data_IF_608527615140
#
_entry.id   IF_608527615140
#
_cell.length_a   1.000
_cell.length_b   1.000
_cell.length_c   1.000
_cell.angle_alpha   90.00
_cell.angle_beta   90.00
_cell.angle_gamma   90.00
#
_symmetry.space_group_name_H-M   'P 1'
#
loop_
_entity.id
_entity.type
_entity.pdbx_description
1 polymer ?
#
# COMPACT_ATOMS: atom_id res chain seq x y z
N UNK A 1 -34.45 -2.25 6.76
CA UNK A 1 -33.85 -3.66 6.41
C UNK A 1 -32.26 -3.17 5.30
N UNK A 2 -31.28 -3.03 6.60
CA UNK A 2 -30.25 -3.38 5.26
C UNK A 2 -30.30 -3.79 4.67
N UNK A 3 -29.65 -3.47 3.39
CA UNK A 3 -29.38 -3.72 1.92
C UNK A 3 -28.51 -4.80 2.35
N UNK A 4 -28.69 -6.30 1.93
CA UNK A 4 -27.52 -7.01 1.74
C UNK A 4 -26.54 -6.79 0.88
N UNK A 5 -25.12 -6.09 1.25
CA UNK A 5 -24.01 -5.79 0.31
C UNK A 5 -23.41 -7.07 -0.54
N UNK A 6 -23.41 -6.96 -1.98
CA UNK A 6 -23.12 -8.67 -1.88
C UNK A 6 -21.32 -8.23 -1.60
N UNK A 7 -20.63 -9.74 -1.30
CA UNK A 7 -19.36 -9.44 -1.26
C UNK A 7 -18.51 -9.05 -1.60
N UNK A 8 -17.97 -8.06 -1.35
CA UNK A 8 -16.86 -7.33 -2.31
C UNK A 8 -15.92 -8.20 -3.10
N UNK A 9 -15.94 -8.27 -4.29
CA UNK A 9 -14.99 -9.00 -5.01
C UNK A 9 -13.62 -9.35 -4.70
N UNK A 10 -13.03 -9.88 -4.61
CA UNK A 10 -11.50 -10.45 -4.75
C UNK A 10 -10.85 -10.06 -5.63
N UNK A 11 -9.96 -9.31 -5.75
CA UNK A 11 -9.07 -9.01 -6.60
C UNK A 11 -8.02 -9.62 -7.43
N UNK A 12 -7.08 -9.33 -5.75
CA UNK A 12 -6.02 -10.56 -5.78
C UNK A 12 -5.96 -11.07 -4.70
N UNK A 13 -5.04 -12.60 -4.72
CA UNK A 13 -4.95 -13.76 -3.70
C UNK A 13 -3.40 -14.11 -3.58
N UNK A 14 -2.52 -13.89 -2.41
CA UNK A 14 -1.50 -14.72 -2.39
C UNK A 14 -1.92 -15.84 -2.04
N UNK A 15 -1.37 -16.64 -2.42
CA UNK A 15 -1.29 -18.59 -1.74
C UNK A 15 0.14 -18.78 -1.09
N UNK A 16 0.47 -19.27 -0.08
CA UNK A 16 1.51 -20.03 0.38
C UNK A 16 3.22 -19.39 -0.24
N UNK A 17 2.99 -17.98 -0.18
CA UNK A 17 3.83 -17.08 -0.24
C UNK A 17 5.38 -17.55 0.54
N UNK A 18 6.43 -18.12 -0.03
CA UNK A 18 7.53 -18.03 1.39
C UNK A 18 8.93 -17.55 0.07
N UNK A 19 9.25 -17.11 1.30
CA UNK A 19 10.70 -16.44 0.90
C UNK A 19 12.01 -16.75 2.14
N UNK A 20 13.41 -17.36 1.96
CA UNK A 20 14.09 -17.07 2.07
C UNK A 20 15.23 -16.32 2.15
N UNK A 21 16.38 -16.36 2.80
CA UNK A 21 17.84 -15.61 2.47
C UNK A 21 18.90 -16.18 3.66
N UNK A 22 19.82 -16.94 2.68
CA UNK A 22 20.34 -17.71 3.27
C UNK A 22 19.25 -18.77 4.41
N UNK A 23 19.92 -18.75 5.76
CA UNK A 23 19.33 -19.59 6.73
C UNK A 23 18.13 -18.88 7.35
N UNK A 24 17.87 -17.97 7.12
CA UNK A 24 16.64 -16.81 7.72
C UNK A 24 15.75 -17.31 6.71
N UNK A 25 14.28 -17.37 7.09
CA UNK A 25 13.17 -17.37 6.97
C UNK A 25 12.72 -16.10 7.14
N UNK A 26 12.50 -15.30 5.67
CA UNK A 26 12.13 -13.75 5.72
C UNK A 26 10.14 -13.72 5.75
N UNK A 27 9.61 -15.07 4.48
CA UNK A 27 8.30 -15.16 5.03
C UNK A 27 8.04 -16.72 4.86
N UNK A 28 7.22 -17.32 5.29
CA UNK A 28 6.81 -18.83 5.76
C UNK A 28 5.01 -18.77 5.37
N UNK A 29 4.62 -19.25 4.56
CA UNK A 29 3.29 -19.94 4.29
C UNK A 29 2.24 -18.57 4.56
N UNK A 30 2.58 -16.95 3.72
CA UNK A 30 1.69 -16.06 3.49
C UNK A 30 0.63 -16.42 2.70
N UNK A 31 -0.34 -16.39 3.46
CA UNK A 31 -1.80 -16.48 2.55
C UNK A 31 -3.00 -15.39 3.09
N UNK A 32 -3.14 -14.92 1.97
CA UNK A 32 -4.46 -13.83 2.09
C UNK A 32 -4.83 -13.38 0.85
N UNK A 33 -5.83 -12.65 0.97
CA UNK A 33 -6.95 -11.70 -0.22
C UNK A 33 -7.09 -10.61 -0.13
N UNK A 34 -6.65 -9.42 -1.11
CA UNK A 34 -7.26 -8.47 -1.05
C UNK A 34 -8.66 -8.27 -2.17
N UNK A 35 -9.33 -7.46 -1.54
CA UNK A 35 -10.63 -6.97 -2.17
C UNK A 35 -10.57 -5.69 -2.91
N UNK A 36 -11.94 -5.74 -4.59
CA UNK A 36 -11.70 -4.72 -5.08
C UNK A 36 -12.06 -3.83 -4.14
N UNK A 37 -11.58 -2.37 -4.43
CA UNK A 37 -11.75 -0.95 -3.52
C UNK A 37 -11.26 -0.86 -2.64
N UNK A 38 -10.43 -1.91 -1.52
CA UNK A 38 -10.29 -1.32 -0.61
C UNK A 38 -9.20 -1.05 0.30
N UNK A 39 -8.82 -0.28 1.24
CA UNK A 39 -7.67 -0.19 1.86
C UNK A 39 -6.84 -1.52 2.27
N UNK A 40 -6.15 -2.05 2.42
CA UNK A 40 -5.63 -3.29 2.81
C UNK A 40 -4.36 -2.69 3.53
N UNK A 41 -4.12 -2.61 5.24
CA UNK A 41 -3.00 -2.36 5.98
C UNK A 41 -2.21 -3.98 6.34
N UNK A 42 -1.25 -4.04 5.57
CA UNK A 42 0.24 -4.65 6.01
C UNK A 42 0.53 -4.38 7.09
N UNK A 43 0.76 -4.90 8.50
CA UNK A 43 0.87 -4.18 9.99
C UNK A 43 1.95 -5.36 10.10
N UNK A 44 2.80 -4.67 10.92
CA UNK A 44 3.63 -5.16 11.71
C UNK A 44 5.30 -4.43 12.14
N UNK A 45 5.82 -5.13 12.91
CA UNK A 45 7.32 -4.13 13.19
C UNK A 45 8.17 -4.33 12.13
N UNK A 46 9.42 -3.70 12.47
CA UNK A 46 10.31 -3.31 11.67
C UNK A 46 11.33 -4.61 11.42
N UNK A 47 11.19 -5.25 10.41
CA UNK A 47 11.94 -7.07 10.51
C UNK A 47 10.85 -8.04 10.36
N UNK A 48 9.43 -7.62 10.15
CA UNK A 48 8.46 -8.71 10.08
C UNK A 48 8.24 -9.13 8.80
N UNK A 49 9.05 -8.60 7.90
CA UNK A 49 8.66 -9.41 6.18
C UNK A 49 8.07 -8.49 5.58
N UNK A 50 7.47 -7.67 5.86
CA UNK A 50 6.41 -6.21 5.13
C UNK A 50 7.19 -6.22 3.82
N UNK A 51 8.09 -5.24 3.68
CA UNK A 51 8.83 -5.04 2.20
C UNK A 51 9.55 -6.46 1.57
N UNK A 52 9.63 -7.60 2.13
CA UNK A 52 10.09 -8.66 1.62
C UNK A 52 8.87 -9.28 0.61
N UNK A 53 7.73 -8.94 1.51
CA UNK A 53 6.13 -9.60 0.70
C UNK A 53 5.78 -8.92 0.09
N UNK A 54 5.60 -7.18 0.16
CA UNK A 54 5.42 -6.72 -1.00
C UNK A 54 6.37 -6.45 -2.37
N UNK A 55 7.67 -6.62 -1.99
CA UNK A 55 8.51 -6.65 -3.20
C UNK A 55 7.92 -8.07 -3.98
N UNK A 56 7.94 -9.35 -3.01
CA UNK A 56 7.23 -10.21 -3.65
C UNK A 56 5.98 -10.26 -4.31
N UNK A 57 4.98 -9.71 -4.02
CA UNK A 57 3.55 -9.41 -5.12
C UNK A 57 4.10 -8.53 -5.63
N UNK A 58 4.83 -7.90 -5.76
CA UNK A 58 5.18 -6.27 -7.03
C UNK A 58 6.03 -7.42 -7.96
N UNK A 59 6.45 -8.51 -8.15
CA UNK A 59 7.11 -9.10 -8.40
C UNK A 59 8.73 -8.62 -9.21
N UNK A 60 9.36 -7.59 -7.85
CA UNK A 60 10.55 -7.13 -8.00
C UNK A 60 11.55 -8.33 -7.80
N UNK A 61 10.83 -9.15 -6.25
CA UNK A 61 11.40 -10.37 -5.74
C UNK A 61 11.04 -11.73 -5.98
N UNK A 62 11.90 -12.37 -6.25
CA UNK A 62 11.25 -13.65 -6.61
C UNK A 62 11.07 -14.54 -5.02
N UNK A 63 9.82 -15.22 -4.96
CA UNK A 63 9.35 -15.99 -4.33
C UNK A 63 10.08 -17.16 -4.38
N UNK A 64 10.35 -18.34 -3.16
CA UNK A 64 11.03 -19.37 -3.13
C UNK A 64 9.88 -20.58 -3.36
N UNK A 65 8.52 -20.24 -2.87
CA UNK A 65 7.24 -20.93 -2.87
C UNK A 65 6.00 -19.85 -3.10
N UNK A 66 4.77 -20.59 -3.71
CA UNK A 66 3.52 -20.01 -3.57
C UNK A 66 3.26 -19.05 -4.98
N UNK A 67 2.51 -19.04 -4.77
CA UNK A 67 1.72 -17.91 -6.22
C UNK A 67 0.97 -16.57 -5.59
N UNK A 68 0.88 -15.72 -6.31
CA UNK A 68 -0.37 -14.50 -6.71
C UNK A 68 -1.32 -15.09 -7.68
N UNK A 69 -2.36 -15.10 -7.54
CA UNK A 69 -3.63 -14.89 -7.99
C UNK A 69 -3.99 -13.73 -8.73
N UNK A 70 -4.75 -13.63 -9.68
CA UNK A 70 -5.69 -12.17 -10.13
C UNK A 70 -6.67 -12.45 -10.57
N UNK A 71 -7.83 -12.20 -10.09
CA UNK A 71 -9.20 -12.50 -9.72
C UNK A 71 -9.31 -14.16 -10.17
N UNK A 72 -8.39 -15.42 -9.47
CA UNK A 72 -8.42 -16.06 -9.13
C UNK A 72 -7.50 -17.00 -10.59
N UNK A 73 -6.88 -16.01 -10.99
CA UNK A 73 -6.03 -16.72 -12.47
C UNK A 73 -4.89 -16.51 -12.05
N UNK A 74 -3.73 -17.41 -12.25
CA UNK A 74 -2.41 -17.08 -11.65
C UNK A 74 -1.50 -16.04 -12.78
N UNK A 75 -0.88 -15.26 -11.74
CA UNK A 75 -0.40 -14.11 -12.01
C UNK A 75 1.27 -14.16 -11.92
N UNK A 76 2.02 -14.71 -13.14
CA UNK A 76 3.06 -14.66 -12.94
C UNK A 76 4.18 -13.28 -13.04
N UNK A 77 5.08 -13.05 -12.21
CA UNK A 77 6.16 -12.24 -12.05
C UNK A 77 5.85 -11.34 -13.48
N UNK A 78 6.38 -11.58 -14.40
CA UNK A 78 6.57 -10.99 -15.66
C UNK A 78 5.34 -9.54 -15.59
N UNK A 79 4.33 -10.49 -15.60
CA UNK A 79 2.70 -9.41 -15.78
C UNK A 79 2.23 -9.06 -14.62
N UNK A 80 2.76 -9.22 -13.70
CA UNK A 80 2.65 -8.12 -12.47
C UNK A 80 2.49 -6.77 -12.54
N UNK A 81 3.37 -6.23 -13.40
CA UNK A 81 3.33 -4.90 -13.31
C UNK A 81 2.35 -4.31 -14.85
N UNK A 82 1.60 -4.88 -15.21
CA UNK A 82 -0.17 -4.94 -15.86
C UNK A 82 -0.77 -4.27 -15.03
N UNK A 83 -0.51 -5.03 -13.83
CA UNK A 83 -2.32 -5.06 -12.99
C UNK A 83 -1.86 -3.93 -11.52
N UNK A 84 -0.49 -4.15 -11.26
CA UNK A 84 -0.37 -3.28 -9.87
C UNK A 84 0.88 -2.41 -10.28
N UNK A 85 1.08 -1.58 -9.20
CA UNK A 85 1.82 -0.28 -8.80
C UNK A 85 2.85 -0.60 -7.69
N UNK A 86 3.79 -0.47 -7.41
CA UNK A 86 4.36 -0.86 -6.09
C UNK A 86 5.36 0.78 -6.18
N UNK A 87 5.30 1.39 -4.86
CA UNK A 87 6.08 2.57 -4.53
C UNK A 87 6.95 2.14 -3.13
N UNK A 88 8.02 1.63 -3.51
CA UNK A 88 8.83 1.29 -2.38
C UNK A 88 9.10 2.30 -1.55
N UNK A 89 9.44 2.05 -0.36
CA UNK A 89 10.19 2.87 0.87
C UNK A 89 11.67 3.37 0.31
N UNK A 90 12.29 4.55 0.65
CA UNK A 90 13.34 4.95 0.64
C UNK A 90 13.86 5.32 -1.35
N UNK A 91 13.08 5.28 -1.94
CA UNK A 91 12.88 5.59 -3.32
C UNK A 91 12.44 7.21 -3.45
N UNK A 92 13.63 7.76 -4.59
CA UNK A 92 14.23 9.14 -4.81
C UNK A 92 14.21 9.47 -6.00
N UNK A 93 13.44 10.25 -6.73
CA UNK A 93 13.38 10.42 -8.03
C UNK A 93 14.62 11.12 -8.08
N UNK A 94 14.94 11.67 -9.48
CA UNK A 94 16.22 12.70 -9.55
C UNK A 94 16.24 13.95 -9.14
N UNK A 95 16.96 14.02 -8.31
CA UNK A 95 17.11 15.26 -7.28
C UNK A 95 17.37 16.60 -8.04
N UNK A 96 17.89 16.49 -9.30
CA UNK A 96 18.42 17.77 -10.43
C UNK A 96 17.06 17.95 -11.30
N UNK A 97 16.12 16.94 -11.30
CA UNK A 97 14.70 17.26 -12.02
C UNK A 97 13.82 18.02 -11.14
N UNK A 98 12.81 19.16 -12.03
CA UNK A 98 12.17 19.61 -11.49
C UNK A 98 10.58 18.95 -11.23
N UNK A 99 9.87 19.14 -10.23
CA UNK A 99 9.00 18.56 -9.94
C UNK A 99 7.91 18.28 -10.79
N UNK A 100 7.47 19.26 -11.60
CA UNK A 100 6.46 19.52 -12.56
C UNK A 100 7.11 18.39 -14.08
N UNK A 101 8.67 18.34 -14.14
CA UNK A 101 9.21 17.42 -14.97
C UNK A 101 8.36 16.69 -15.02
N UNK A 102 9.05 15.55 -13.53
CA UNK A 102 8.94 14.51 -13.57
C UNK A 102 7.04 14.09 -13.42
N UNK A 103 6.48 14.81 -12.91
CA UNK A 103 5.21 14.42 -13.13
C UNK A 103 4.55 14.75 -14.42
N UNK A 104 5.09 15.26 -15.60
CA UNK A 104 4.59 14.98 -16.81
C UNK A 104 5.10 14.23 -17.71
N UNK A 105 6.93 13.81 -17.24
CA UNK A 105 6.98 12.25 -17.40
C UNK A 105 6.44 11.16 -17.26
N UNK A 106 5.80 10.92 -15.95
CA UNK A 106 4.76 10.14 -15.60
C UNK A 106 3.28 10.42 -16.40
N UNK A 107 2.96 11.31 -16.83
CA UNK A 107 1.71 11.26 -17.07
C UNK A 107 2.02 11.12 -18.36
N UNK A 108 3.14 11.45 -19.24
CA UNK A 108 3.07 11.10 -20.80
C UNK A 108 3.17 9.27 -21.07
N UNK A 109 4.08 8.95 -19.86
CA UNK A 109 4.17 7.40 -20.21
C UNK A 109 2.95 6.56 -19.54
N UNK A 110 2.27 7.33 -19.04
CA UNK A 110 0.76 6.48 -18.71
C UNK A 110 -0.31 7.04 -19.48
N UNK A 111 -0.27 7.67 -20.37
CA UNK A 111 -1.14 8.61 -20.85
C UNK A 111 -2.39 9.36 -20.48
N UNK A 112 -1.72 9.98 -19.42
CA UNK A 112 -2.86 10.50 -18.17
C UNK A 112 -2.83 11.79 -18.40
N UNK A 113 -3.93 11.94 -18.80
CA UNK A 113 -5.22 13.64 -19.45
C UNK A 113 -4.60 14.34 -18.66
N UNK A 114 -4.56 15.76 -18.97
CA UNK A 114 -4.00 17.22 -17.87
C UNK A 114 -5.00 17.41 -17.16
N UNK A 115 -6.56 16.71 -16.91
CA UNK A 115 -7.22 17.42 -15.95
C UNK A 115 -7.01 15.87 -14.66
N UNK A 116 -6.58 15.10 -15.14
CA UNK A 116 -6.13 14.23 -13.62
C UNK A 116 -4.77 14.38 -13.13
N UNK A 117 -3.71 14.72 -14.41
CA UNK A 117 -2.45 15.70 -13.81
C UNK A 117 -2.87 16.15 -12.50
N UNK A 118 -3.62 18.05 -13.11
CA UNK A 118 -4.04 18.93 -12.01
C UNK A 118 -4.71 18.76 -11.14
N UNK A 119 -5.46 17.44 -10.77
CA UNK A 119 -5.80 16.92 -9.99
C UNK A 119 -5.56 16.59 -8.83
N UNK A 120 -4.37 15.76 -9.81
CA UNK A 120 -3.62 15.09 -8.81
C UNK A 120 -2.60 16.11 -7.22
N UNK A 121 -2.02 16.66 -8.97
CA UNK A 121 -1.24 18.30 -7.83
C UNK A 121 -2.11 18.76 -7.14
N UNK A 122 -3.28 18.97 -7.03
CA UNK A 122 -4.23 20.16 -6.33
C UNK A 122 -4.38 19.36 -4.77
N UNK A 123 -5.00 17.88 -5.45
CA UNK A 123 -4.99 16.86 -3.96
C UNK A 123 -4.14 16.82 -3.21
N UNK A 124 -2.78 16.70 -3.58
CA UNK A 124 -1.53 16.79 -2.62
C UNK A 124 -0.93 17.72 -2.48
N UNK A 125 -1.28 19.10 -2.68
CA UNK A 125 -0.72 20.64 -2.37
C UNK A 125 0.53 20.16 -3.01
N UNK A 126 0.92 19.87 -4.08
CA UNK A 126 2.52 20.12 -4.85
C UNK A 126 2.30 21.68 -5.82
N UNK A 127 1.08 21.93 -5.98
CA UNK A 127 1.45 23.63 -6.90
C UNK A 127 2.11 24.55 -6.21
N UNK A 128 2.51 24.38 -5.25
CA UNK A 128 3.55 25.61 -5.06
C UNK A 128 5.16 25.41 -5.05
N UNK A 129 5.06 24.07 -5.42
CA UNK A 129 6.80 23.35 -5.52
C UNK A 129 6.99 22.94 -6.97
N UNK A 130 5.85 22.66 -7.72
CA UNK A 130 6.02 22.21 -9.60
C UNK A 130 7.22 23.03 -9.95
N UNK A 131 7.69 24.04 -9.53
CA UNK A 131 8.97 25.30 -10.02
C UNK A 131 10.30 24.84 -9.06
N UNK A 132 10.25 23.93 -8.66
CA UNK A 132 11.11 23.47 -7.53
C UNK A 132 11.86 22.40 -8.08
N UNK A 133 13.44 22.23 -7.82
CA UNK A 133 13.87 20.69 -7.89
C UNK A 133 13.60 19.96 -6.89
N UNK A 134 13.75 18.94 -7.15
CA UNK A 134 13.37 17.55 -6.54
C UNK A 134 14.48 17.45 -5.08
N UNK A 135 15.75 17.91 -5.01
CA UNK A 135 16.77 18.41 -4.23
C UNK A 135 16.28 19.11 -3.25
N UNK A 136 14.89 20.19 -3.50
CA UNK A 136 14.85 21.56 -2.55
C UNK A 136 13.42 21.04 -1.96
N UNK A 137 13.20 20.35 -2.07
CA UNK A 137 11.49 19.46 -1.04
C UNK A 137 12.29 19.23 0.19
N UNK A 138 10.98 19.49 1.41
CA UNK A 138 10.99 19.10 2.41
C UNK A 138 10.95 17.33 2.27
N UNK A 139 11.22 16.66 3.25
CA UNK A 139 10.92 15.56 3.24
C UNK A 139 9.29 14.98 2.79
N UNK A 140 9.01 16.15 3.52
CA UNK A 140 6.62 16.08 3.05
C UNK A 140 6.70 16.16 2.08
N UNK A 141 7.38 17.32 1.08
CA UNK A 141 6.94 17.37 -0.22
C UNK A 141 7.46 16.63 -1.07
N UNK A 142 8.64 15.62 -0.85
CA UNK A 142 9.46 14.36 -1.63
C UNK A 142 8.33 13.05 -1.46
N UNK A 143 7.86 13.10 -0.63
CA UNK A 143 6.72 12.04 -0.18
C UNK A 143 5.14 11.99 -0.19
N UNK A 144 4.79 13.24 -0.85
CA UNK A 144 3.67 13.88 -1.35
C UNK A 144 4.02 14.01 -2.86
N UNK A 145 5.45 13.74 -3.38
CA UNK A 145 5.65 13.67 -4.63
C UNK A 145 5.63 12.03 -5.27
N UNK A 146 6.52 11.61 -4.55
CA UNK A 146 5.98 10.17 -4.77
C UNK A 146 4.46 9.51 -4.91
N UNK A 147 4.24 10.00 -3.94
CA UNK A 147 2.65 9.70 -3.55
C UNK A 147 1.94 10.14 -5.38
N UNK A 148 1.90 11.41 -5.36
CA UNK A 148 1.47 11.80 -6.30
C UNK A 148 1.81 11.29 -7.88
N UNK A 149 3.35 10.74 -8.22
CA UNK A 149 3.93 9.44 -9.34
C UNK A 149 3.02 8.25 -9.22
N UNK A 150 2.50 7.51 -8.01
CA UNK A 150 1.99 6.36 -7.52
C UNK A 150 0.45 6.81 -8.06
N UNK A 151 -0.18 7.57 -7.52
CA UNK A 151 -1.56 7.87 -8.02
C UNK A 151 -1.87 8.57 -9.76
N UNK A 152 -1.15 8.95 -10.03
CA UNK A 152 -0.75 9.68 -11.76
C UNK A 152 -0.79 7.28 -12.39
N UNK A 153 -0.53 6.92 -11.95
CA UNK A 153 -0.68 5.30 -12.71
C UNK A 153 -1.94 5.01 -12.92
N UNK A 154 -1.90 3.98 -13.98
CA UNK A 154 -3.30 3.54 -14.51
C UNK A 154 -3.90 2.49 -13.43
N UNK A 155 -2.57 1.69 -12.72
CA UNK A 155 -2.78 0.29 -12.30
C UNK A 155 -4.16 0.16 -11.11
N UNK A 156 -4.98 -0.78 -11.14
CA UNK A 156 -6.09 -0.85 -10.43
C UNK A 156 -5.96 -1.57 -8.71
N UNK A 157 -4.51 -1.70 -8.90
CA UNK A 157 -3.82 -1.75 -7.28
C UNK A 157 -2.53 -1.46 -7.01
N UNK A 158 -2.35 -0.46 -6.17
CA UNK A 158 -1.39 0.03 -5.73
C UNK A 158 -0.60 -0.04 -3.94
N UNK A 159 0.59 -0.87 -4.33
CA UNK A 159 1.27 -1.61 -3.20
C UNK A 159 2.36 0.18 -2.40
N UNK A 160 1.99 0.36 -1.53
CA UNK A 160 2.85 1.31 -0.65
C UNK A 160 3.40 0.90 0.28
N UNK A 161 4.48 1.17 0.35
CA UNK A 161 5.38 0.92 1.26
C UNK A 161 5.83 2.13 2.33
N UNK A 162 5.25 1.61 3.63
CA UNK A 162 5.54 3.16 4.50
C UNK A 162 4.65 4.49 4.64
N UNK A 163 3.65 4.91 3.74
CA UNK A 163 3.75 5.99 3.11
C UNK A 163 2.93 7.09 3.65
N UNK A 164 3.62 7.14 5.01
CA UNK A 164 3.40 7.84 5.58
C UNK A 164 4.84 8.80 6.49
N UNK A 165 5.79 8.13 5.93
CA UNK A 165 6.61 8.65 6.42
C UNK A 165 7.41 9.58 6.40
N UNK A 166 8.01 10.56 7.05
CA UNK A 166 8.08 11.91 6.91
C UNK A 166 7.19 12.89 6.83
N UNK A 167 5.74 12.29 7.30
CA UNK A 167 4.65 13.83 7.64
C UNK A 167 4.68 13.85 8.74
N UNK A 168 4.33 15.06 9.54
CA UNK A 168 3.91 15.82 10.43
C UNK A 168 2.56 14.87 10.49
N UNK A 169 1.81 15.22 12.06
CA UNK A 169 0.21 14.85 12.41
C UNK A 169 -0.53 15.49 11.19
N UNK A 170 -0.58 16.59 11.15
CA UNK A 170 -1.53 17.19 10.11
C UNK A 170 -1.42 16.68 8.67
N UNK A 171 -0.49 16.66 8.10
CA UNK A 171 -0.11 15.99 6.86
C UNK A 171 -0.29 14.70 6.77
N UNK A 172 -0.39 13.78 7.62
CA UNK A 172 -0.57 12.20 7.71
C UNK A 172 -2.17 12.29 7.79
N UNK A 173 -3.10 13.04 8.30
CA UNK A 173 -4.62 13.19 8.06
C UNK A 173 -4.64 13.16 6.71
N UNK A 174 -4.13 14.71 6.01
CA UNK A 174 -4.33 15.01 4.88
C UNK A 174 -4.53 14.04 3.99
N UNK A 175 -2.99 13.16 3.88
CA UNK A 175 -2.71 12.68 2.57
C UNK A 175 -3.97 10.86 3.03
N UNK A 176 -4.10 10.63 4.39
CA UNK A 176 -4.89 9.48 4.83
C UNK A 176 -6.45 10.20 4.37
N UNK A 177 -7.01 11.20 4.38
CA UNK A 177 -7.99 11.10 3.50
C UNK A 177 -7.97 11.76 2.09
N UNK A 178 -6.58 11.88 1.29
CA UNK A 178 -6.61 11.52 0.38
C UNK A 178 -6.68 9.74 -0.60
N UNK A 179 -5.74 9.03 0.51
CA UNK A 179 -6.22 7.80 0.00
C UNK A 179 -6.90 7.15 -0.14
N UNK A 180 -8.07 7.52 1.02
CA UNK A 180 -9.58 6.62 0.79
C UNK A 180 -10.28 7.56 0.00
N UNK A 181 -10.08 8.62 -0.45
CA UNK A 181 -11.05 9.43 -1.45
C UNK A 181 -10.70 8.46 -2.72
N UNK A 182 -9.54 8.13 -2.88
CA UNK A 182 -8.45 7.18 -4.17
C UNK A 182 -9.09 5.58 -3.78
N UNK A 183 -9.12 5.51 -3.21
CA UNK A 183 -10.13 3.70 -2.62
C UNK A 183 -11.94 3.89 -3.18
N UNK A 184 -11.73 4.85 -2.24
CA UNK A 184 -13.56 5.47 -2.61
C UNK A 184 -13.97 5.27 -4.21
N UNK A 185 -13.43 5.56 -5.07
CA UNK A 185 -13.54 5.69 -6.80
C UNK A 185 -12.96 4.05 -7.15
N UNK A 186 -12.66 3.65 -6.39
CA UNK A 186 -12.47 2.12 -7.28
C UNK A 186 -11.70 1.45 -7.23
N UNK A 187 -9.95 2.28 -6.48
CA UNK A 187 -8.67 1.86 -6.58
C UNK A 187 -8.37 0.76 -5.47
N UNK A 188 -7.84 -0.41 -5.55
CA UNK A 188 -7.41 -0.99 -4.25
C UNK A 188 -6.05 -0.65 -3.37
N UNK A 189 -5.65 -0.88 -2.43
CA UNK A 189 -4.66 -0.04 -1.63
C UNK A 189 -4.12 -0.98 -0.84
N UNK A 190 -3.22 -1.38 -1.09
CA UNK A 190 -2.17 -2.36 0.10
C UNK A 190 -0.86 -1.24 0.38
N UNK A 191 -0.93 -0.81 1.79
CA UNK A 191 -0.23 -0.12 2.78
C UNK A 191 0.75 -0.96 3.43
N UNK A 192 2.10 -0.60 3.21
CA UNK A 192 2.67 -1.51 4.85
C UNK A 192 3.18 0.01 6.08
N UNK A 193 2.49 -0.32 6.90
CA UNK A 193 2.17 0.71 7.94
C UNK A 193 2.86 -0.28 9.10
N UNK A 194 4.22 0.27 10.00
CA UNK A 194 4.24 0.05 11.32
C UNK A 194 3.47 0.71 12.21
N UNK A 195 2.71 2.49 12.58
CA UNK A 195 2.45 2.66 13.12
C UNK A 195 0.78 2.41 12.92
N UNK A 196 0.64 1.32 13.98
CA UNK A 196 -0.97 1.03 14.20
C UNK A 196 -1.92 1.67 14.88
N UNK A 197 -2.03 3.08 15.23
CA UNK A 197 -2.94 4.27 15.14
C UNK A 197 -3.07 4.97 13.96
N UNK A 198 -2.37 4.76 12.97
CA UNK A 198 -2.67 5.10 11.25
C UNK A 198 -3.08 4.27 10.85
N UNK A 199 -2.56 3.29 11.02
CA UNK A 199 -3.34 2.02 10.32
C UNK A 199 -4.82 1.75 10.39
N UNK A 200 -5.50 2.48 12.33
CA UNK A 200 -6.52 1.55 12.65
C UNK A 200 -7.89 2.63 11.63
N UNK A 201 -7.06 4.06 11.40
CA UNK A 201 -7.79 4.99 10.60
C UNK A 201 -8.17 5.53 8.82
N UNK A 202 -7.32 4.51 8.56
CA UNK A 202 -6.95 4.88 7.14
C UNK A 202 -7.75 3.43 6.28
N UNK A 203 -7.16 1.79 6.91
CA UNK A 203 -7.64 0.76 6.36
C UNK A 203 -8.90 0.24 6.97
N UNK A 204 -9.70 -0.32 5.99
CA UNK A 204 -10.65 -1.23 6.33
C UNK A 204 -10.19 -2.71 6.31
N UNK A 205 -9.27 -2.95 6.38
CA UNK A 205 -8.94 -4.93 6.55
C UNK A 205 -7.77 -4.67 6.92
N UNK A 206 -7.05 -5.79 7.67
CA UNK A 206 -5.79 -5.89 8.39
C UNK A 206 -5.38 -6.78 8.01
N UNK A 207 -4.07 -7.47 7.65
CA UNK A 207 -2.95 -8.80 7.51
C UNK A 207 -2.02 -8.35 8.60
N UNK A 208 -1.85 -8.81 9.68
CA UNK A 208 -0.79 -8.74 10.90
C UNK A 208 0.01 -9.86 10.84
N UNK A 209 1.58 -9.22 10.46
CA UNK A 209 2.64 -10.19 10.31
C UNK A 209 3.29 -10.03 11.39
N UNK A 210 3.98 -10.98 11.99
CA UNK A 210 5.20 -11.09 12.62
C UNK A 210 5.95 -12.29 12.22
N UNK A 211 7.31 -12.02 11.99
CA UNK A 211 8.45 -13.02 12.23
C UNK A 211 8.18 -13.95 10.91
N UNK A 212 7.96 -12.93 9.48
CA UNK A 212 7.45 -13.57 8.31
C UNK A 212 6.06 -14.45 7.79
N UNK A 213 5.41 -14.09 9.60
CA UNK A 213 4.03 -15.08 9.27
C UNK A 213 2.77 -13.83 9.58
N UNK A 214 1.40 -14.45 9.12
CA UNK A 214 0.64 -14.03 9.14
C UNK A 214 -0.28 -14.67 11.08
N UNK A 215 0.32 -13.29 11.82
CA UNK A 215 -1.20 -13.71 12.71
C UNK A 215 -2.23 -13.52 13.04
N UNK A 216 -3.17 -12.70 11.94
CA UNK A 216 -4.50 -12.48 11.69
C UNK A 216 -4.88 -11.63 10.69
N UNK A 217 -5.70 -11.74 10.30
CA UNK A 217 -6.26 -11.27 8.91
C UNK A 217 -7.69 -11.28 9.08
N UNK A 218 -8.07 -9.48 8.35
CA UNK A 218 -9.65 -9.23 8.60
C UNK A 218 -9.75 -8.05 9.22
N UNK A 219 -10.93 -7.73 8.92
CA UNK A 219 -11.32 -6.31 9.57
C UNK A 219 -11.19 -6.20 10.96
N UNK A 220 -11.60 -5.30 11.89
CA UNK A 220 -11.39 -4.81 12.97
C UNK A 220 -12.01 -5.43 13.93
N UNK A 221 -13.26 -6.06 13.65
CA UNK A 221 -14.24 -6.45 13.67
C UNK A 221 -13.89 -7.74 14.37
N UNK A 222 -13.63 -8.80 12.56
CA UNK A 222 -12.73 -10.26 12.62
C UNK A 222 -12.19 -10.03 13.72
N UNK A 223 -10.93 -9.17 13.98
CA UNK A 223 -9.23 -9.54 14.71
C UNK A 223 -10.17 -9.42 16.26
N UNK A 224 -11.08 -8.43 16.34
CA UNK A 224 -11.38 -8.33 17.91
C UNK A 224 -11.91 -9.68 18.39
N UNK A 225 -13.03 -10.24 17.54
CA UNK A 225 -13.10 -12.04 17.59
C UNK A 225 -12.63 -12.83 17.66
N UNK A 226 -11.56 -12.31 17.15
CA UNK A 226 -10.15 -13.87 16.63
C UNK A 226 -9.49 -13.55 18.36
N UNK A 227 -9.60 -12.08 19.17
CA UNK A 227 -9.45 -12.53 20.33
C UNK A 227 -9.94 -12.30 21.28
N UNK A 228 -10.96 -12.82 21.51
CA UNK A 228 -12.21 -12.79 22.32
C UNK A 228 -12.30 -10.96 23.21
N UNK A 229 -11.94 -9.98 22.72
CA UNK A 229 -11.88 -8.89 23.47
C UNK A 229 -12.68 -7.54 22.35
N UNK A 230 -13.73 -7.52 22.42
CA UNK A 230 -14.84 -6.40 21.76
C UNK A 230 -14.18 -5.01 21.79
N UNK A 231 -13.55 -4.68 22.61
CA UNK A 231 -13.36 -3.32 22.81
C UNK A 231 -11.47 -3.11 22.37
N UNK A 232 -10.97 -4.38 22.32
CA UNK A 232 -9.72 -3.76 21.86
C UNK A 232 -9.49 -3.17 21.26
N UNK A 233 -8.24 -2.08 20.76
CA UNK A 233 -7.42 -1.48 19.83
C UNK A 233 -6.67 -1.90 18.82
N UNK A 234 -6.60 -1.85 18.00
CA UNK A 234 -5.41 -2.58 17.04
C UNK A 234 -4.11 -2.94 17.62
N UNK A 235 -3.73 -2.07 18.74
CA UNK A 235 -2.62 -2.53 19.46
C UNK A 235 -2.59 -3.42 20.28
N UNK A 236 -4.03 -3.82 20.52
CA UNK A 236 -4.24 -4.85 22.07
C UNK A 236 -4.56 -5.99 21.02
N UNK A 237 -4.96 -5.90 19.83
CA UNK A 237 -5.42 -6.90 19.55
C UNK A 237 -3.74 -7.56 18.29
N UNK A 238 -2.86 -6.85 17.75
CA UNK A 238 -1.78 -7.06 17.40
C UNK A 238 -0.68 -8.12 18.95
N UNK A 239 -0.46 -6.93 19.77
CA UNK A 239 0.12 -7.44 21.23
C UNK A 239 -0.78 -9.24 21.45
N UNK A 240 -1.98 -9.41 20.99
CA UNK A 240 -2.63 -10.25 22.01
C UNK A 240 -2.66 -11.65 20.94
N UNK A 241 -2.05 -11.61 19.18
CA UNK A 241 -2.17 -12.42 18.59
C UNK A 241 -0.33 -13.10 17.97
N UNK A 242 0.76 -11.71 18.73
CA UNK A 242 1.71 -12.12 18.27
C UNK A 242 2.80 -12.21 19.32
#
# INVERSE_FOLDING_TARGET
MPASSAPTPVLMQVEGLAKRYGDQRALSDISFAVHAGEVLGLIGPNGAGKTTLMEAIAGVLAADAGHVLWRGTPLPLPRRREFLFYLPDGVRPWEDQYVARVTELFAAVYGRPDSVVAETIRTLGLASVLRKRIAELSKGYGRRLLLALALLTPHPLVLMDEPFDGFDLRQTRDVMGVLREVAASGRTLVLAIHQLGDAARVCDRFVLLAEGRIRGAGTLAELRAQTGNPAAGLEDIFLALT
#
